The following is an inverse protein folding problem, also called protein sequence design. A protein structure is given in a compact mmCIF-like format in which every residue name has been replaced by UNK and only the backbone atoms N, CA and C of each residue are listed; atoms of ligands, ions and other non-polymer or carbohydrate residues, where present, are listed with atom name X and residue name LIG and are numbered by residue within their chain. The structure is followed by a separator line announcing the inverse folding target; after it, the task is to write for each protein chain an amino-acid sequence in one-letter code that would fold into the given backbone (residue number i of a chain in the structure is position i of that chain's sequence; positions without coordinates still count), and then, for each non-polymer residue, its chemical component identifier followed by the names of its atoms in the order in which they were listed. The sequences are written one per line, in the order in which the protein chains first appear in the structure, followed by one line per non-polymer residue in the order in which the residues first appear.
data_IF_662096854881
#
_entry.id   IF_662096854881
#
_cell.length_a   1.000
_cell.length_b   1.000
_cell.length_c   1.000
_cell.angle_alpha   90.00
_cell.angle_beta   90.00
_cell.angle_gamma   90.00
#
_symmetry.space_group_name_H-M   'P 1'
#
loop_
_entity.id
_entity.type
_entity.pdbx_description
1 polymer ?
#
# COMPACT_ATOMS: atom_id res chain seq x y z
N UNK A 1 -25.74 -2.83 -15.83
CA UNK A 1 -24.67 -3.37 -14.93
C UNK A 1 -23.54 -4.15 -15.77
N UNK A 2 -22.75 -3.01 -15.43
CA UNK A 2 -21.38 -3.39 -15.72
C UNK A 2 -20.47 -4.70 -15.07
N UNK A 3 -20.19 -5.73 -15.70
CA UNK A 3 -19.51 -6.66 -15.28
C UNK A 3 -18.00 -6.13 -14.87
N UNK A 4 -17.71 -6.22 -13.61
CA UNK A 4 -16.48 -5.32 -13.04
C UNK A 4 -15.99 -3.82 -13.68
N UNK A 5 -15.99 -2.63 -12.95
CA UNK A 5 -15.76 -1.29 -12.98
C UNK A 5 -13.91 -1.05 -13.21
N UNK A 6 -14.05 0.03 -14.15
CA UNK A 6 -12.94 0.24 -15.23
C UNK A 6 -11.33 0.42 -13.91
N UNK A 7 -11.98 0.65 -12.79
CA UNK A 7 -11.11 1.13 -11.66
C UNK A 7 -10.43 -0.13 -10.70
N UNK A 8 -11.54 -1.13 -10.34
CA UNK A 8 -11.04 -2.20 -10.20
C UNK A 8 -10.13 -3.38 -11.69
N UNK A 9 -10.42 -3.15 -12.52
CA UNK A 9 -9.64 -3.49 -13.65
C UNK A 9 -8.14 -2.98 -13.46
N UNK A 10 -7.92 -1.71 -13.42
CA UNK A 10 -6.99 -1.01 -13.11
C UNK A 10 -5.81 -1.52 -11.85
N UNK A 11 -6.71 -1.77 -10.74
CA UNK A 11 -5.89 -2.07 -9.29
C UNK A 11 -5.59 -3.65 -9.44
N UNK A 12 -6.16 -5.05 -10.11
CA UNK A 12 -5.86 -5.76 -10.42
C UNK A 12 -4.66 -6.04 -11.62
N UNK A 13 -5.04 -4.79 -12.89
CA UNK A 13 -3.53 -5.01 -13.44
C UNK A 13 -2.31 -4.30 -12.79
N UNK A 14 -2.19 -2.99 -11.67
CA UNK A 14 -1.35 -2.84 -10.96
C UNK A 14 -0.88 -3.81 -9.79
N UNK A 15 -1.57 -4.61 -9.48
CA UNK A 15 -1.49 -5.57 -8.29
C UNK A 15 -0.46 -6.88 -9.41
N UNK A 16 -1.12 -7.45 -10.08
CA UNK A 16 -0.05 -8.43 -11.24
C UNK A 16 1.13 -7.71 -11.45
N UNK A 17 1.77 -6.50 -11.90
CA UNK A 17 2.70 -5.88 -12.15
C UNK A 17 3.55 -5.45 -10.90
N UNK A 18 2.97 -5.43 -9.61
CA UNK A 18 3.71 -5.25 -8.20
C UNK A 18 4.19 -7.05 -7.62
N UNK A 19 3.48 -8.00 -8.43
CA UNK A 19 3.65 -9.26 -8.06
C UNK A 19 4.56 -9.96 -8.85
N UNK A 20 4.67 -9.20 -10.00
CA UNK A 20 5.73 -9.42 -11.22
C UNK A 20 7.33 -8.56 -10.65
N UNK A 21 7.22 -7.82 -9.76
CA UNK A 21 8.07 -6.89 -9.53
C UNK A 21 8.60 -6.04 -10.65
N UNK A 22 7.39 -5.76 -11.16
CA UNK A 22 7.74 -4.48 -12.05
C UNK A 22 6.83 -3.09 -11.94
N UNK A 23 8.27 -2.39 -11.09
CA UNK A 23 7.28 -1.64 -10.06
C UNK A 23 6.67 0.19 -11.45
N UNK A 24 7.84 -0.08 -12.20
CA UNK A 24 7.38 1.18 -13.20
C UNK A 24 6.13 0.67 -14.50
N UNK A 25 5.64 -0.16 -14.35
CA UNK A 25 4.23 -0.22 -14.47
C UNK A 25 3.62 -0.14 -13.34
N UNK A 26 3.56 -0.52 -12.60
CA UNK A 26 2.57 -0.76 -11.06
C UNK A 26 2.25 0.61 -11.09
N UNK A 27 3.28 1.89 -10.50
CA UNK A 27 3.38 2.23 -9.57
C UNK A 27 2.31 3.26 -10.76
N UNK A 28 2.61 3.65 -11.64
CA UNK A 28 1.63 4.62 -12.32
C UNK A 28 -0.12 4.06 -12.52
N UNK A 29 -0.37 2.70 -12.74
CA UNK A 29 -1.28 2.22 -13.02
C UNK A 29 -2.31 2.10 -11.61
N UNK A 30 -1.74 2.04 -10.41
CA UNK A 30 -2.35 1.91 -8.77
C UNK A 30 -2.34 3.01 -8.19
N UNK A 31 -1.30 4.49 -8.60
CA UNK A 31 -2.21 5.64 -8.09
C UNK A 31 -2.96 6.32 -8.54
N UNK A 32 -3.24 6.03 -10.24
CA UNK A 32 -4.21 6.36 -11.12
C UNK A 32 -5.50 5.66 -10.45
N UNK A 33 -5.99 4.64 -10.14
CA UNK A 33 -6.93 3.77 -9.93
C UNK A 33 -7.74 4.11 -8.35
N UNK A 34 -6.02 4.27 -7.10
CA UNK A 34 -6.24 4.40 -6.01
C UNK A 34 -6.84 5.85 -5.59
N UNK A 35 -6.45 6.57 -6.26
CA UNK A 35 -6.84 7.72 -6.38
C UNK A 35 -8.59 8.13 -6.31
N UNK A 36 -8.42 7.29 -7.64
CA UNK A 36 -10.24 7.67 -7.37
C UNK A 36 -10.84 6.48 -6.72
N UNK A 37 -10.25 5.88 -5.97
CA UNK A 37 -11.15 4.53 -5.10
C UNK A 37 -11.46 5.47 -4.10
N UNK A 38 -12.74 5.05 -3.36
CA UNK A 38 -13.17 5.76 -2.22
C UNK A 38 -12.56 4.76 -1.12
N UNK A 39 -12.50 6.33 0.03
CA UNK A 39 -12.26 5.76 1.38
C UNK A 39 -13.41 5.03 1.81
N UNK A 40 -14.93 5.14 1.63
CA UNK A 40 -15.54 4.10 2.61
C UNK A 40 -15.58 3.09 2.12
N UNK A 41 -15.00 2.50 1.47
CA UNK A 41 -14.45 1.13 0.51
C UNK A 41 -13.25 0.34 1.82
N UNK A 42 -12.62 1.08 3.02
CA UNK A 42 -11.95 1.02 3.87
C UNK A 42 -10.89 -0.17 3.47
N UNK A 43 -11.66 -1.40 3.73
CA UNK A 43 -11.10 -2.84 3.67
C UNK A 43 -10.68 -3.50 2.35
N UNK A 44 -10.89 -2.77 1.72
CA UNK A 44 -10.92 -3.13 -0.13
C UNK A 44 -9.21 -2.21 -0.08
N UNK A 45 -9.63 -1.18 0.15
CA UNK A 45 -8.37 -0.01 -0.02
C UNK A 45 -7.37 -0.07 0.49
N UNK A 46 -7.52 -0.37 2.06
CA UNK A 46 -6.01 -1.32 2.47
C UNK A 46 -5.56 -2.25 2.26
N UNK A 47 -6.41 -3.23 1.82
CA UNK A 47 -5.51 -3.89 0.36
C UNK A 47 -4.85 -3.84 -0.56
N UNK A 48 -5.58 -2.88 -1.14
CA UNK A 48 -5.38 -2.40 -2.25
C UNK A 48 -3.53 -1.41 -2.29
N UNK A 49 -3.78 -0.45 -1.28
CA UNK A 49 -2.35 0.21 -1.22
C UNK A 49 -1.61 -0.79 -0.45
N UNK A 50 -1.80 -1.63 0.30
CA UNK A 50 -0.71 -2.29 0.36
C UNK A 50 0.04 -3.06 -0.77
N UNK A 51 -0.41 -3.78 -1.74
CA UNK A 51 0.52 -3.53 -3.04
C UNK A 51 1.01 -2.61 -3.68
N UNK A 52 0.57 -1.02 -4.03
CA UNK A 52 0.96 -0.02 -3.93
C UNK A 52 1.82 0.30 -2.96
N UNK A 53 1.96 0.05 -1.66
CA UNK A 53 2.90 0.31 -0.77
C UNK A 53 4.21 -0.57 -1.16
N UNK A 54 4.10 -1.56 -1.20
CA UNK A 54 5.35 -2.72 -2.04
C UNK A 54 5.35 -2.46 -3.55
N UNK A 55 4.64 -1.74 -4.15
CA UNK A 55 5.32 -1.21 -5.38
C UNK A 55 6.56 -0.37 -5.77
N UNK A 56 5.98 0.89 -4.62
CA UNK A 56 6.68 1.76 -4.34
C UNK A 56 8.20 1.27 -3.88
N UNK A 57 8.28 0.46 -2.94
CA UNK A 57 9.47 0.07 -2.11
C UNK A 57 10.22 -0.99 -3.17
N UNK A 58 9.46 -1.44 -4.30
CA UNK A 58 9.78 -2.43 -5.42
C UNK A 58 10.99 -0.92 -6.42
N UNK A 59 10.37 0.43 -6.63
CA UNK A 59 11.07 0.95 -7.55
C UNK A 59 11.92 1.60 -6.65
N UNK A 60 12.35 1.71 -5.08
CA UNK A 60 13.47 2.40 -4.09
C UNK A 60 12.98 3.62 -3.70
N UNK A 61 11.40 3.54 -4.03
CA UNK A 61 10.96 4.98 -3.10
C UNK A 61 10.41 5.25 -2.26
N UNK A 62 11.46 4.75 -1.14
CA UNK A 62 11.44 4.31 0.61
C UNK A 62 10.29 5.78 0.82
N UNK A 63 10.57 6.23 1.07
CA UNK A 63 9.66 7.41 1.71
C UNK A 63 8.03 7.32 1.12
N UNK A 64 7.89 7.03 -0.13
CA UNK A 64 6.22 7.01 -0.65
C UNK A 64 5.24 5.70 -0.24
N UNK A 65 6.53 4.84 -0.06
CA UNK A 65 6.65 3.12 0.43
C UNK A 65 6.11 3.39 1.96
N UNK A 66 6.46 4.35 2.63
CA UNK A 66 5.89 4.50 3.96
C UNK A 66 5.11 4.78 4.32
N UNK A 67 4.79 6.36 3.19
CA UNK A 67 3.73 7.15 3.61
C UNK A 67 2.12 6.45 3.11
N UNK A 68 2.19 5.33 2.16
CA UNK A 68 1.27 4.59 1.65
C UNK A 68 1.11 3.48 2.56
N UNK A 69 1.86 2.92 3.27
CA UNK A 69 2.12 1.71 4.36
C UNK A 69 1.24 2.80 5.53
N UNK A 70 1.56 3.65 5.90
CA UNK A 70 0.88 4.51 7.29
C UNK A 70 -0.17 5.09 6.84
N UNK A 71 -0.86 5.21 5.71
CA UNK A 71 -2.60 5.43 5.05
C UNK A 71 -3.23 3.84 5.15
N UNK A 72 -2.03 2.49 5.05
CA UNK A 72 -3.24 1.45 4.85
C UNK A 72 -3.32 1.49 6.39
N UNK A 73 -2.19 1.33 7.62
CA UNK A 73 -2.39 0.95 8.88
C UNK A 73 -3.69 1.86 9.41
N UNK A 74 -3.67 2.81 8.97
CA UNK A 74 -4.90 4.15 9.24
C UNK A 74 -6.10 2.84 8.84
N UNK A 75 -6.31 2.85 7.50
CA UNK A 75 -8.05 2.04 7.21
C UNK A 75 -7.81 0.78 7.63
N UNK A 76 -6.68 0.05 7.64
CA UNK A 76 -6.81 -1.43 8.77
C UNK A 76 -7.42 -1.44 9.76
N UNK A 77 -7.12 -0.24 10.96
CA UNK A 77 -7.16 -0.31 12.37
C UNK A 77 -8.98 0.40 12.18
N UNK A 78 -9.43 1.23 11.35
CA UNK A 78 -10.95 1.39 10.69
C UNK A 78 -11.74 0.18 10.67
N UNK A 79 -11.21 -0.67 9.80
CA UNK A 79 -11.95 -1.78 9.73
C UNK A 79 -11.74 -3.16 10.71
N UNK A 80 -10.93 -2.90 11.50
CA UNK A 80 -10.43 -3.57 12.68
C UNK A 80 -9.73 -5.44 12.31
N UNK A 81 -9.04 -4.62 11.16
CA UNK A 81 -8.30 -6.09 10.54
C UNK A 81 -6.99 -6.64 10.94
N UNK A 82 -7.02 -7.03 11.70
CA UNK A 82 -5.83 -8.10 11.77
C UNK A 82 -5.09 -8.36 10.66
N UNK A 83 -5.33 -9.31 9.85
CA UNK A 83 -5.19 -10.20 8.75
C UNK A 83 -4.34 -8.71 7.84
N UNK A 84 -4.86 -7.47 7.58
CA UNK A 84 -4.45 -6.54 6.99
C UNK A 84 -2.96 -5.83 7.68
N UNK A 85 -3.17 -5.86 8.81
CA UNK A 85 -1.84 -5.14 9.89
C UNK A 85 -0.76 -6.54 9.19
N UNK A 86 -1.26 -7.46 9.54
CA UNK A 86 -0.20 -8.23 9.27
C UNK A 86 0.58 -8.51 8.21
N UNK A 87 0.11 -8.03 6.64
CA UNK A 87 0.14 -8.17 5.35
C UNK A 87 1.21 -7.48 5.52
N UNK A 88 1.65 -5.35 5.57
CA UNK A 88 2.51 -5.27 5.82
C UNK A 88 3.96 -5.61 6.53
N UNK A 89 3.81 -6.28 7.42
CA UNK A 89 5.31 -6.85 8.37
C UNK A 89 6.24 -6.88 7.50
N UNK A 90 5.99 -7.68 6.28
CA UNK A 90 7.31 -7.66 5.31
C UNK A 90 8.11 -6.49 4.63
N UNK A 91 7.15 -5.83 4.64
CA UNK A 91 7.25 -4.17 4.01
C UNK A 91 7.90 -3.53 4.95
N UNK A 92 7.18 -3.22 6.54
CA UNK A 92 7.81 -2.54 7.62
C UNK A 92 8.99 -2.97 8.02
N UNK A 93 9.17 -4.30 7.44
CA UNK A 93 11.00 -5.25 8.19
C UNK A 93 11.83 -4.21 7.26
N UNK A 94 11.02 -4.67 5.92
CA UNK A 94 12.43 -3.21 4.55
C UNK A 94 12.50 -2.09 5.04
N UNK A 95 11.65 -1.39 5.86
CA UNK A 95 11.60 -0.13 5.89
C UNK A 95 12.50 0.10 7.05
N UNK A 96 12.52 -0.11 7.92
CA UNK A 96 13.17 -0.09 9.38
C UNK A 96 14.94 0.33 8.94
N UNK A 97 15.52 0.03 8.50
CA UNK A 97 17.13 0.21 7.68
C UNK A 97 17.18 1.63 7.87
N UNK A 98 15.65 2.42 7.21
CA UNK A 98 15.61 3.88 6.86
C UNK A 98 15.20 4.65 7.70
N UNK A 99 14.73 4.14 9.07
CA UNK A 99 14.32 4.69 9.99
C UNK A 99 15.00 6.36 10.40
N UNK A 100 16.22 6.56 10.33
CA UNK A 100 16.49 8.13 9.73
C UNK A 100 15.40 8.82 8.90
N UNK A 101 14.61 8.41 8.00
CA UNK A 101 13.59 9.35 7.62
C UNK A 101 12.29 9.27 8.13
N UNK A 102 12.07 10.79 8.23
CA UNK A 102 10.53 11.21 9.11
C UNK A 102 9.58 10.13 8.63
N UNK A 103 8.79 10.30 7.67
CA UNK A 103 7.93 9.13 7.00
C UNK A 103 7.65 7.96 7.18
N UNK A 104 9.19 7.37 7.54
CA UNK A 104 9.25 5.73 7.81
C UNK A 104 9.47 5.64 9.68
N UNK A 105 9.80 6.67 10.43
CA UNK A 105 9.99 6.53 11.90
C UNK A 105 8.29 6.60 11.79
N UNK A 106 7.55 7.26 11.86
CA UNK A 106 6.16 7.36 11.98
C UNK A 106 5.46 6.01 11.45
N UNK A 107 5.73 5.24 10.27
CA UNK A 107 5.20 3.88 9.86
C UNK A 107 5.64 3.03 11.17
N UNK A 108 6.62 3.35 11.62
CA UNK A 108 7.85 1.95 12.63
C UNK A 108 6.79 2.44 14.11
N UNK A 109 6.32 3.62 14.06
CA UNK A 109 5.94 3.38 15.53
C UNK A 109 4.89 3.55 15.21
N UNK A 110 3.95 3.23 14.51
CA UNK A 110 2.33 3.38 14.30
C UNK A 110 2.58 1.61 14.23
N UNK A 111 3.34 0.79 13.73
CA UNK A 111 3.07 -0.78 13.63
C UNK A 111 4.08 -1.22 14.88
N UNK A 112 3.84 0.07 15.61
CA UNK A 112 4.69 -0.94 17.17
C UNK A 112 6.20 -1.51 17.36
N UNK A 113 6.72 -1.25 16.06
CA UNK A 113 7.91 -1.84 15.64
C UNK A 113 9.47 -0.69 15.41
N UNK A 114 9.68 -0.35 16.71
CA UNK A 114 10.74 0.68 17.31
C UNK A 114 12.31 0.21 17.43
#
# INVERSE_FOLDING_TARGET
MAWVDATDLQIMTGRCWAELRRPLRAVPVLTKALNSYADAHARDKSLYLSWFAASYRQAGEVEEAAKVADRTLDLSAEVASVWLRQRLNPLIEQLRPHHGLPAVADVLEKAGVT
#
